data_IF_537797466081
#
_entry.id   IF_537797466081
#
_cell.length_a   1.000
_cell.length_b   1.000
_cell.length_c   1.000
_cell.angle_alpha   90.00
_cell.angle_beta   90.00
_cell.angle_gamma   90.00
#
_symmetry.space_group_name_H-M   'P 1'
#
loop_
_entity.id
_entity.type
_entity.pdbx_description
1 polymer ?
#
# COMPACT_ATOMS: atom_id res chain seq x y z
N UNK A 1 -11.10 -2.98 1.28
CA UNK A 1 -10.41 -1.93 1.05
C UNK A 1 -10.62 -0.50 1.23
N UNK A 2 -10.04 -0.11 2.46
CA UNK A 2 -10.46 1.56 2.83
C UNK A 2 -9.64 2.68 2.13
N UNK A 3 -8.45 2.63 2.14
CA UNK A 3 -8.24 3.51 1.42
C UNK A 3 -5.98 2.86 1.30
N UNK A 4 -5.40 3.65 0.42
CA UNK A 4 -4.01 3.25 -0.13
C UNK A 4 -3.38 4.32 0.26
N UNK A 5 -1.87 4.28 0.95
CA UNK A 5 -1.16 4.79 0.74
C UNK A 5 0.26 4.53 0.25
N UNK A 6 0.68 5.85 -0.85
CA UNK A 6 2.07 5.68 -1.46
C UNK A 6 3.17 5.87 -0.17
N UNK A 7 4.28 5.59 -0.27
CA UNK A 7 5.20 6.06 0.65
C UNK A 7 6.59 5.55 -0.56
N UNK A 8 7.49 7.02 -0.59
CA UNK A 8 8.75 6.46 -0.68
C UNK A 8 9.83 7.17 0.11
N UNK A 9 11.09 6.60 -0.24
CA UNK A 9 12.36 7.39 0.50
C UNK A 9 13.31 7.30 -0.99
N UNK A 10 13.60 8.45 -1.06
CA UNK A 10 14.80 8.60 -2.67
C UNK A 10 15.94 8.10 -2.71
N UNK A 11 15.83 7.24 -3.69
CA UNK A 11 17.26 6.00 -3.73
C UNK A 11 17.36 4.67 -2.70
N UNK A 12 16.28 5.07 -1.79
CA UNK A 12 15.93 3.94 -1.06
C UNK A 12 14.87 2.59 -1.18
N UNK A 13 13.46 3.10 -1.22
CA UNK A 13 12.45 2.59 -1.67
C UNK A 13 11.38 3.17 -2.24
N UNK A 14 10.22 2.31 -2.10
CA UNK A 14 8.33 2.96 -3.00
C UNK A 14 8.23 2.00 -2.67
N UNK A 15 6.92 2.16 -1.58
CA UNK A 15 5.98 0.89 -1.71
C UNK A 15 4.47 1.48 -1.22
N UNK A 16 3.62 0.66 -1.50
CA UNK A 16 2.03 0.79 -1.33
C UNK A 16 1.71 0.41 0.24
N UNK A 17 1.07 0.90 0.74
CA UNK A 17 0.19 0.34 2.11
C UNK A 17 -0.70 0.15 1.80
N UNK A 18 -1.71 -0.81 1.74
CA UNK A 18 -3.09 -1.15 2.09
C UNK A 18 -3.61 -1.08 3.24
N UNK A 19 -4.66 -0.40 3.47
CA UNK A 19 -5.56 -0.53 4.57
C UNK A 19 -6.80 -1.03 4.29
N UNK A 20 -7.07 -1.84 5.67
CA UNK A 20 -8.26 -3.03 4.68
C UNK A 20 -9.42 -2.25 6.24
N UNK A 21 -10.61 -2.96 5.69
CA UNK A 21 -11.71 -2.95 7.22
C UNK A 21 -11.70 -3.58 7.96
N UNK A 22 -11.34 -4.65 7.37
CA UNK A 22 -11.30 -6.72 8.50
C UNK A 22 -10.16 -7.44 7.67
N UNK A 23 -9.50 -8.06 8.85
CA UNK A 23 -8.60 -8.71 8.61
C UNK A 23 -9.07 -10.11 7.17
N UNK A 24 -9.60 -10.69 7.01
CA UNK A 24 -10.16 -11.44 5.75
C UNK A 24 -9.88 -10.63 4.69
N UNK A 25 -10.26 -9.30 4.18
CA UNK A 25 -10.26 -8.81 3.02
C UNK A 25 -8.49 -8.58 2.83
N UNK A 26 -8.13 -8.30 3.83
CA UNK A 26 -6.18 -8.23 3.97
C UNK A 26 -5.66 -9.55 3.30
N UNK A 27 -5.93 -10.67 3.90
CA UNK A 27 -5.43 -12.28 3.59
C UNK A 27 -5.71 -12.41 2.38
N UNK A 28 -6.81 -12.10 1.80
CA UNK A 28 -7.41 -12.41 0.41
C UNK A 28 -7.07 -11.87 -0.49
N UNK A 29 -6.62 -10.32 -0.03
CA UNK A 29 -6.15 -9.53 -0.96
C UNK A 29 -4.24 -9.58 -1.32
N UNK A 30 -3.91 -10.39 0.14
CA UNK A 30 -2.36 -10.73 0.12
C UNK A 30 -2.24 -11.47 -0.71
N UNK A 31 -3.10 -12.80 -0.27
CA UNK A 31 -3.05 -13.94 -1.38
C UNK A 31 -2.80 -13.83 -2.68
N UNK A 32 -3.56 -12.94 -3.08
CA UNK A 32 -3.82 -12.90 -5.04
C UNK A 32 -2.91 -11.36 -5.61
N UNK A 33 -2.14 -10.95 -4.07
CA UNK A 33 -1.19 -9.64 -4.79
C UNK A 33 0.14 -10.29 -5.19
N UNK A 34 0.50 -11.39 -4.16
CA UNK A 34 1.74 -12.03 -4.03
C UNK A 34 1.68 -13.17 -5.16
N UNK A 35 0.60 -13.64 -5.71
CA UNK A 35 0.42 -14.65 -6.70
C UNK A 35 0.68 -13.75 -8.28
N UNK A 36 -0.03 -12.55 -7.70
CA UNK A 36 -0.05 -11.29 -9.66
C UNK A 36 1.37 -10.57 -9.45
N UNK A 37 2.00 -10.79 -8.13
CA UNK A 37 2.63 -9.99 -7.94
C UNK A 37 3.99 -9.22 -9.16
N UNK A 38 4.29 -10.21 -10.03
CA UNK A 38 5.33 -9.86 -11.25
C UNK A 38 4.64 -9.54 -12.50
N UNK A 39 3.16 -9.23 -12.42
CA UNK A 39 2.49 -8.43 -13.26
C UNK A 39 1.39 -7.68 -12.87
N UNK A 40 1.28 -7.24 -11.78
CA UNK A 40 0.76 -6.07 -10.91
C UNK A 40 1.35 -5.05 -11.87
N UNK A 41 0.33 -4.03 -11.74
CA UNK A 41 0.38 -2.94 -12.77
C UNK A 41 1.88 -2.22 -11.89
N UNK A 42 1.70 -2.12 -10.85
CA UNK A 42 3.02 -1.45 -10.01
C UNK A 42 4.17 -1.82 -10.17
N UNK A 43 4.25 -3.28 -10.65
CA UNK A 43 5.54 -3.64 -10.80
C UNK A 43 5.83 -3.52 -12.65
N UNK A 44 4.88 -3.59 -12.96
CA UNK A 44 5.17 -2.92 -14.88
C UNK A 44 5.80 -1.64 -14.86
N UNK A 45 5.25 -0.83 -13.88
CA UNK A 45 5.52 0.65 -13.82
C UNK A 45 7.12 0.88 -13.46
N UNK A 46 7.50 0.45 -12.37
CA UNK A 46 8.60 0.17 -11.52
C UNK A 46 9.40 -0.51 -12.38
N UNK A 47 9.18 -1.82 -13.31
CA UNK A 47 9.96 -2.99 -13.84
C UNK A 47 10.44 -4.05 -12.88
N UNK A 48 10.23 -4.11 -11.91
CA UNK A 48 10.32 -5.21 -11.29
C UNK A 48 9.15 -5.62 -10.05
N UNK A 49 9.03 -6.77 -10.01
CA UNK A 49 7.79 -7.13 -8.87
C UNK A 49 8.49 -6.18 -7.18
N UNK A 50 7.03 -6.25 -6.15
CA UNK A 50 8.10 -5.99 -5.02
C UNK A 50 8.95 -6.66 -4.34
N UNK A 51 10.17 -6.28 -3.62
CA UNK A 51 11.04 -7.03 -2.85
C UNK A 51 10.57 -7.71 -1.26
N UNK A 52 9.52 -7.05 -0.96
CA UNK A 52 8.93 -7.32 -0.08
C UNK A 52 7.20 -7.23 0.31
N UNK A 53 6.19 -8.44 0.60
CA UNK A 53 4.79 -8.00 0.77
C UNK A 53 4.59 -8.69 2.09
N UNK A 54 4.07 -7.90 3.05
CA UNK A 54 4.05 -8.30 4.82
C UNK A 54 2.83 -7.51 5.02
N UNK A 55 1.87 -8.60 5.83
CA UNK A 55 1.17 -7.99 6.39
C UNK A 55 1.30 -6.79 7.30
N UNK A 56 0.69 -5.54 7.65
CA UNK A 56 1.07 -4.98 8.72
C UNK A 56 -0.11 -4.51 9.68
N UNK A 57 -0.23 -3.63 11.01
CA UNK A 57 -1.12 -3.62 11.71
C UNK A 57 -1.65 -2.51 11.76
N UNK A 58 -2.34 -1.39 11.10
CA UNK A 58 -3.26 0.45 11.09
C UNK A 58 -3.58 -0.04 12.62
N UNK A 59 -3.47 0.78 13.90
CA UNK A 59 -3.26 0.74 15.28
C UNK A 59 -4.33 2.18 15.41
N UNK A 60 -4.12 3.29 14.50
CA UNK A 60 -4.24 4.31 14.51
C UNK A 60 -4.45 4.95 13.69
N UNK A 61 -5.44 6.02 13.28
CA UNK A 61 -5.38 7.43 11.88
C UNK A 61 -5.87 7.84 13.12
N UNK A 62 -4.96 9.30 12.40
CA UNK A 62 -5.21 10.41 13.61
C UNK A 62 -4.99 11.37 11.88
N UNK A 63 -6.46 12.63 12.49
CA UNK A 63 -6.60 13.59 10.97
C UNK A 63 -6.43 15.16 11.44
N UNK A 64 -5.15 15.57 11.46
CA UNK A 64 -4.66 16.48 11.01
C UNK A 64 -5.63 17.55 10.97
N UNK A 65 -5.06 19.56 11.91
CA UNK A 65 -6.01 19.82 12.22
C UNK A 65 -6.29 20.75 10.10
N UNK A 66 -5.74 20.15 9.20
CA UNK A 66 -6.18 20.45 8.12
C UNK A 66 -6.76 19.86 7.34
N UNK A 67 -7.09 18.70 8.08
CA UNK A 67 -8.18 17.45 7.70
C UNK A 67 -7.19 16.56 6.91
N UNK A 68 -8.09 15.17 6.21
CA UNK A 68 -7.92 14.55 5.69
C UNK A 68 -8.01 14.93 3.75
N UNK A 69 -7.06 14.42 2.75
CA UNK A 69 -7.20 14.45 1.63
C UNK A 69 -6.63 13.15 0.85
N UNK A 70 -7.45 12.90 -0.09
CA UNK A 70 -6.42 11.75 -0.78
C UNK A 70 -5.91 12.51 -2.28
N UNK A 71 -5.52 13.48 -1.90
CA UNK A 71 -4.46 13.83 -3.19
C UNK A 71 -2.69 14.14 -2.13
N UNK A 72 -1.99 13.90 -2.42
CA UNK A 72 -0.45 14.33 -1.95
C UNK A 72 -0.31 16.06 -2.54
N UNK A 73 -0.77 17.17 -1.02
CA UNK A 73 -0.80 18.47 -0.86
C UNK A 73 0.81 18.69 -1.07
N UNK A 74 1.25 19.76 -1.75
CA UNK A 74 2.49 20.69 -1.97
C UNK A 74 2.26 21.10 -1.49
#
# INVERSE_FOLDING_TARGET
LAFKTWRARAGEWFEGCYVFADSAEREAFQTRFTHDADTAPGSAIIGSPPILIEPCEVVAIAEGGAGFTSRAGY
#
